data_IF_720684616252
#
_entry.id   IF_720684616252
#
_cell.length_a   1.000
_cell.length_b   1.000
_cell.length_c   1.000
_cell.angle_alpha   90.00
_cell.angle_beta   90.00
_cell.angle_gamma   90.00
#
_symmetry.space_group_name_H-M   'P 1'
#
loop_
_entity.id
_entity.type
_entity.pdbx_description
1 polymer ?
#
# COMPACT_ATOMS: atom_id res chain seq x y z
N UNK A 1 11.58 -0.69 -12.98
CA UNK A 1 10.14 -0.70 -13.33
C UNK A 1 10.41 0.21 -14.08
N UNK A 2 9.28 1.17 -14.73
CA UNK A 2 9.80 2.20 -16.04
C UNK A 2 9.24 3.77 -15.02
N UNK A 3 9.10 3.67 -14.04
CA UNK A 3 8.41 4.93 -13.42
C UNK A 3 9.06 4.97 -11.66
N UNK A 4 9.43 6.30 -11.61
CA UNK A 4 10.07 6.80 -10.86
C UNK A 4 9.17 8.20 -9.75
N UNK A 5 8.93 8.11 -8.67
CA UNK A 5 8.38 8.78 -7.76
C UNK A 5 9.81 9.04 -6.84
N UNK A 6 9.69 10.55 -6.52
CA UNK A 6 10.33 11.21 -5.61
C UNK A 6 9.68 11.94 -4.86
N UNK A 7 9.95 12.09 -3.60
CA UNK A 7 9.23 13.08 -2.25
C UNK A 7 10.26 14.05 -2.06
N UNK A 8 9.40 15.39 -1.69
CA UNK A 8 10.85 16.30 -1.36
C UNK A 8 11.68 17.00 -2.50
N UNK A 9 10.99 17.61 -3.73
CA UNK A 9 9.47 17.65 -3.51
C UNK A 9 8.58 16.44 -4.45
N UNK A 10 7.83 16.27 -4.61
CA UNK A 10 6.88 15.56 -4.84
C UNK A 10 6.90 15.70 -6.29
N UNK A 11 7.56 14.54 -7.22
CA UNK A 11 7.89 14.31 -8.63
C UNK A 11 7.80 13.20 -8.84
N UNK A 12 7.19 13.31 -10.51
CA UNK A 12 6.87 11.43 -11.18
C UNK A 12 7.66 11.58 -12.36
N UNK A 13 8.40 10.74 -12.84
CA UNK A 13 9.02 10.58 -14.06
C UNK A 13 8.58 9.32 -14.50
N UNK A 14 7.65 8.96 -15.51
CA UNK A 14 7.49 7.76 -16.11
C UNK A 14 7.92 7.52 -17.71
N UNK A 15 8.48 6.57 -18.20
CA UNK A 15 9.41 6.24 -19.29
C UNK A 15 8.13 6.32 -20.28
N UNK A 16 7.99 6.86 -21.65
CA UNK A 16 7.46 7.28 -22.68
C UNK A 16 5.99 7.88 -22.36
N UNK A 17 6.04 8.56 -21.33
CA UNK A 17 4.70 9.10 -20.79
C UNK A 17 5.32 10.80 -20.31
N UNK A 18 6.26 10.58 -19.57
CA UNK A 18 6.77 11.68 -19.08
C UNK A 18 7.10 12.63 -20.20
N UNK A 19 7.45 14.53 -19.77
CA UNK A 19 8.11 15.14 -20.39
C UNK A 19 9.49 14.01 -20.68
N UNK A 20 10.41 14.06 -21.95
CA UNK A 20 12.05 13.53 -21.40
C UNK A 20 12.78 14.49 -20.90
N UNK A 21 13.61 13.63 -20.42
CA UNK A 21 14.71 14.56 -19.89
C UNK A 21 14.03 15.39 -18.54
N UNK A 22 12.88 15.49 -18.25
CA UNK A 22 12.22 16.18 -17.13
C UNK A 22 10.92 15.65 -16.07
N UNK A 23 11.24 15.89 -14.84
CA UNK A 23 10.07 15.47 -13.90
C UNK A 23 8.69 16.42 -14.32
N UNK A 24 7.58 15.50 -14.00
CA UNK A 24 6.71 15.78 -14.08
C UNK A 24 6.02 16.72 -12.77
N UNK A 25 5.27 17.38 -12.60
CA UNK A 25 4.49 17.88 -11.71
C UNK A 25 3.33 15.81 -10.80
N UNK A 26 3.42 15.74 -9.87
CA UNK A 26 2.86 15.04 -9.35
C UNK A 26 1.77 15.02 -9.69
N UNK A 27 1.09 16.18 -9.38
CA UNK A 27 -0.62 16.58 -9.20
C UNK A 27 -1.64 16.44 -10.48
N UNK A 28 -0.67 16.31 -11.73
CA UNK A 28 -0.76 15.62 -12.77
C UNK A 28 -1.35 14.30 -12.69
N UNK A 29 -0.25 13.52 -12.48
CA UNK A 29 -0.99 11.81 -12.21
C UNK A 29 -1.26 11.89 -11.17
N UNK A 30 -1.80 12.59 -9.87
CA UNK A 30 -2.91 12.43 -8.91
C UNK A 30 -4.20 12.26 -9.82
N UNK A 31 -3.94 13.14 -10.65
CA UNK A 31 -5.78 13.86 -11.22
C UNK A 31 -6.31 12.24 -12.12
N UNK A 32 -5.54 11.88 -12.41
CA UNK A 32 -5.60 10.50 -13.34
C UNK A 32 -5.67 9.11 -12.35
N UNK A 33 -4.81 8.99 -11.66
CA UNK A 33 -4.58 8.03 -10.67
C UNK A 33 -4.83 7.69 -9.33
N UNK A 34 -5.66 9.17 -8.55
CA UNK A 34 -6.02 8.64 -7.39
C UNK A 34 -7.31 7.53 -7.35
N UNK A 35 -6.59 7.14 -6.04
CA UNK A 35 -7.83 5.66 -6.10
C UNK A 35 -9.39 5.94 -5.76
N UNK A 36 -10.35 5.42 -6.09
CA UNK A 36 -11.28 5.69 -6.06
C UNK A 36 -12.33 6.16 -4.90
N UNK A 37 -11.56 5.19 -3.67
CA UNK A 37 -11.73 5.02 -2.51
C UNK A 37 -11.55 6.84 -2.08
N UNK A 38 -9.93 7.08 -2.22
CA UNK A 38 -9.92 8.25 -1.63
C UNK A 38 -10.71 9.47 -2.34
N UNK A 39 -10.72 9.23 -3.58
CA UNK A 39 -11.43 10.61 -3.99
C UNK A 39 -13.20 10.68 -3.31
N UNK A 40 -13.69 9.34 -3.27
CA UNK A 40 -15.15 9.41 -2.68
C UNK A 40 -15.04 10.21 -0.93
N UNK A 41 -14.11 9.18 -0.35
CA UNK A 41 -13.61 9.79 1.15
C UNK A 41 -12.76 10.94 1.50
N UNK A 42 -11.92 11.16 0.90
CA UNK A 42 -10.94 12.45 1.45
C UNK A 42 -11.63 13.99 1.69
N UNK A 43 -12.84 14.39 0.88
CA UNK A 43 -13.61 15.21 2.05
C UNK A 43 -13.90 14.87 3.61
N UNK A 44 -14.20 14.00 4.08
CA UNK A 44 -14.39 12.86 4.92
C UNK A 44 -13.15 12.87 5.96
N UNK A 45 -12.30 12.22 5.15
CA UNK A 45 -11.13 12.32 5.93
C UNK A 45 -10.04 13.15 6.47
N UNK A 46 -10.70 14.65 5.86
CA UNK A 46 -9.81 15.57 5.68
C UNK A 46 -9.57 16.28 7.39
N UNK A 47 -8.50 16.52 7.73
CA UNK A 47 -7.83 16.71 8.62
C UNK A 47 -7.79 15.78 10.21
N UNK A 48 -8.43 14.09 9.54
CA UNK A 48 -8.33 13.29 10.57
C UNK A 48 -6.84 12.09 10.19
N UNK A 49 -6.70 11.87 11.60
CA UNK A 49 -5.22 11.53 11.53
C UNK A 49 -3.84 11.67 10.83
N UNK A 50 -3.25 11.29 10.24
CA UNK A 50 -2.02 11.14 9.72
C UNK A 50 -2.41 11.20 8.09
N UNK A 51 -2.62 12.85 7.95
CA UNK A 51 -3.43 12.74 6.70
C UNK A 51 -4.78 12.72 6.14
N UNK A 52 -5.30 11.64 6.60
CA UNK A 52 -6.72 11.30 6.18
C UNK A 52 -6.62 9.68 6.50
N UNK A 53 -5.51 9.22 6.12
CA UNK A 53 -5.44 7.73 5.88
C UNK A 53 -6.25 6.82 6.89
N UNK A 54 -5.91 6.94 8.50
CA UNK A 54 -6.45 6.93 9.53
C UNK A 54 -7.49 6.45 8.81
N UNK A 55 -8.67 7.27 9.01
CA UNK A 55 -9.43 7.68 8.50
C UNK A 55 -9.97 6.65 7.48
N UNK A 56 -9.80 6.31 6.45
CA UNK A 56 -9.74 5.38 6.04
C UNK A 56 -9.56 4.18 5.65
N UNK A 57 -8.53 3.69 6.72
CA UNK A 57 -8.32 2.22 7.70
C UNK A 57 -9.35 1.92 8.21
N UNK A 58 -9.93 2.57 9.56
CA UNK A 58 -10.76 2.60 10.26
C UNK A 58 -12.22 2.17 9.24
N UNK A 59 -12.29 3.54 8.23
CA UNK A 59 -13.73 2.97 7.77
C UNK A 59 -14.08 1.88 7.00
N UNK A 60 -12.68 1.51 6.28
CA UNK A 60 -13.20 0.30 5.59
C UNK A 60 -12.91 -1.19 6.60
N UNK A 61 -12.22 -0.95 7.75
CA UNK A 61 -12.42 -1.99 8.67
C UNK A 61 -14.12 -2.36 9.36
N UNK A 62 -14.41 -0.89 9.82
CA UNK A 62 -15.60 -0.73 9.64
C UNK A 62 -16.89 -1.45 8.84
N UNK A 63 -16.68 -1.53 7.91
CA UNK A 63 -17.26 -1.50 6.41
C UNK A 63 -17.40 -2.98 6.30
N UNK A 64 -16.06 -3.51 5.78
CA UNK A 64 -16.20 -4.58 6.40
C UNK A 64 -16.78 -5.93 7.36
N UNK A 65 -16.51 -5.48 8.19
CA UNK A 65 -17.61 -5.88 9.83
C UNK A 65 -18.87 -5.74 9.93
N UNK A 66 -19.51 -4.71 9.27
CA UNK A 66 -20.71 -4.46 9.11
C UNK A 66 -21.24 -5.40 7.64
N UNK A 67 -20.48 -5.48 6.80
CA UNK A 67 -21.01 -6.09 5.52
C UNK A 67 -20.86 -7.50 4.93
N UNK A 68 -20.18 -7.87 6.36
CA UNK A 68 -19.73 -9.77 6.49
C UNK A 68 -18.70 -9.65 4.98
N UNK A 69 -18.22 -8.61 4.77
CA UNK A 69 -16.81 -8.78 3.92
C UNK A 69 -15.50 -9.05 4.27
N UNK A 70 -14.89 -9.95 3.97
CA UNK A 70 -13.56 -10.16 3.71
C UNK A 70 -12.42 -8.84 4.48
N UNK A 71 -11.63 -9.05 5.14
CA UNK A 71 -11.06 -7.58 5.37
C UNK A 71 -10.15 -7.22 4.43
N UNK A 72 -9.49 -5.80 3.70
CA UNK A 72 -8.66 -5.78 2.87
C UNK A 72 -6.98 -6.38 3.25
N UNK A 73 -6.89 -6.60 4.71
CA UNK A 73 -5.60 -7.02 4.79
C UNK A 73 -6.13 -7.86 5.51
N UNK A 74 -5.93 -9.45 6.05
CA UNK A 74 -6.26 -10.11 6.68
C UNK A 74 -4.72 -10.71 7.36
N UNK A 75 -5.52 -11.84 8.30
CA UNK A 75 -4.10 -11.87 8.97
C UNK A 75 -2.84 -12.96 9.03
N UNK A 76 -2.43 -13.51 8.09
CA UNK A 76 -1.51 -14.07 6.72
C UNK A 76 -0.72 -12.76 6.38
N UNK A 77 -1.38 -11.96 6.18
CA UNK A 77 -0.17 -10.54 5.08
C UNK A 77 -0.07 -9.68 6.82
N UNK A 78 -0.74 -9.74 8.15
CA UNK A 78 -0.20 -9.41 9.31
C UNK A 78 0.32 -10.05 9.55
N UNK A 79 0.55 -11.49 9.75
CA UNK A 79 1.88 -12.12 10.15
C UNK A 79 3.04 -12.27 9.14
N UNK A 80 2.75 -12.13 8.01
CA UNK A 80 4.25 -11.65 7.17
C UNK A 80 4.76 -10.39 7.26
N UNK A 81 3.95 -9.04 7.49
CA UNK A 81 4.76 -8.08 7.67
C UNK A 81 5.26 -8.27 9.28
N UNK A 82 4.66 -8.59 10.60
CA UNK A 82 5.23 -8.18 11.47
C UNK A 82 6.70 -8.79 12.11
N UNK A 83 6.39 -10.28 10.98
CA UNK A 83 7.70 -11.07 10.84
C UNK A 83 9.05 -10.51 10.32
N UNK A 84 9.12 -9.49 9.88
CA UNK A 84 9.88 -8.73 9.45
C UNK A 84 10.74 -8.32 10.52
N UNK A 85 10.20 -7.40 11.99
CA UNK A 85 10.84 -7.18 12.53
C UNK A 85 11.81 -8.13 13.14
N UNK A 86 11.48 -9.34 13.53
CA UNK A 86 12.71 -10.48 14.27
C UNK A 86 13.76 -10.88 12.85
N UNK A 87 12.85 -11.02 11.64
CA UNK A 87 13.84 -11.78 10.31
C UNK A 87 15.30 -10.33 10.23
N UNK A 88 14.49 -9.20 10.21
CA UNK A 88 15.55 -8.45 10.08
C UNK A 88 16.68 -8.41 11.60
N UNK A 89 16.20 -8.20 12.30
CA UNK A 89 17.24 -8.75 13.77
C UNK A 89 18.08 -9.95 13.44
N UNK A 90 17.83 -11.18 13.10
CA UNK A 90 18.48 -12.22 12.67
C UNK A 90 19.40 -11.78 11.35
N UNK A 91 18.99 -11.64 10.78
CA UNK A 91 19.87 -11.14 9.34
C UNK A 91 20.74 -10.00 9.81
N UNK A 92 20.64 -9.30 10.56
CA UNK A 92 21.66 -8.14 10.74
C UNK A 92 22.79 -9.12 11.82
N UNK A 93 22.52 -9.81 12.71
CA UNK A 93 23.13 -10.75 13.50
C UNK A 93 24.21 -11.35 13.35
N UNK A 94 23.34 -12.13 11.69
CA UNK A 94 24.18 -12.66 10.80
C UNK A 94 24.90 -11.94 10.05
N UNK A 95 25.27 -10.96 10.11
CA UNK A 95 26.09 -9.82 9.10
C UNK A 95 25.57 -9.83 7.89
N UNK A 96 24.12 -9.42 8.00
CA UNK A 96 23.79 -8.86 6.37
C UNK A 96 22.89 -10.04 5.58
N UNK A 97 23.13 -11.69 6.03
CA UNK A 97 22.75 -12.75 5.61
C UNK A 97 21.61 -13.02 5.04
N UNK A 98 20.86 -13.26 4.06
CA UNK A 98 19.58 -13.45 3.55
C UNK A 98 19.10 -14.44 4.69
N UNK A 99 17.88 -14.48 5.49
CA UNK A 99 17.03 -15.03 5.88
C UNK A 99 16.00 -15.29 5.46
N UNK A 100 15.19 -16.83 5.34
CA UNK A 100 13.73 -16.98 4.90
C UNK A 100 12.99 -16.41 5.40
N UNK A 101 11.88 -16.01 5.01
CA UNK A 101 10.37 -15.58 5.50
C UNK A 101 9.58 -16.80 5.18
N UNK A 102 9.04 -16.93 6.62
CA UNK A 102 7.75 -17.91 6.43
C UNK A 102 6.57 -17.92 5.90
N UNK A 103 6.37 -18.86 5.04
CA UNK A 103 4.90 -19.36 4.65
C UNK A 103 3.67 -19.54 5.60
N UNK A 104 3.24 -17.92 6.08
CA UNK A 104 2.51 -18.19 6.81
C UNK A 104 0.70 -18.90 6.23
N UNK A 105 0.79 -19.11 4.84
CA UNK A 105 0.14 -19.55 4.22
C UNK A 105 -0.19 -20.36 3.48
N UNK A 106 0.74 -21.49 3.75
CA UNK A 106 1.11 -23.12 3.83
C UNK A 106 0.89 -22.83 2.09
N UNK A 107 1.58 -22.52 1.22
CA UNK A 107 1.31 -22.43 -0.26
C UNK A 107 -0.34 -21.54 -0.87
N UNK A 108 -1.23 -21.38 0.13
CA UNK A 108 -2.47 -20.25 -0.34
C UNK A 108 -2.48 -19.44 -0.90
N UNK A 109 -1.17 -18.86 -0.53
CA UNK A 109 -0.99 -17.21 -1.21
C UNK A 109 -0.98 -17.22 -3.16
N UNK A 110 -0.60 -18.60 -3.62
CA UNK A 110 -0.81 -19.05 -5.17
C UNK A 110 -1.78 -18.46 -5.21
N UNK A 111 -3.43 -18.96 -5.00
CA UNK A 111 -4.48 -19.16 -4.78
C UNK A 111 -5.48 -18.29 -4.33
N UNK A 112 -5.28 -17.48 -3.55
CA UNK A 112 -5.74 -16.34 -2.18
C UNK A 112 -6.28 -15.08 -3.72
N UNK A 113 -7.16 -14.75 -3.97
CA UNK A 113 -7.95 -13.32 -5.21
C UNK A 113 -6.67 -12.20 -3.90
N UNK A 114 -6.43 -11.42 -5.21
CA UNK A 114 -5.87 -9.73 -5.21
C UNK A 114 -7.01 -9.43 -4.48
N UNK A 115 -6.45 -8.22 -3.11
CA UNK A 115 -7.17 -6.79 -3.56
C UNK A 115 -7.40 -6.46 -4.36
N UNK A 116 -8.97 -5.89 -4.85
CA UNK A 116 -9.37 -5.72 -5.93
C UNK A 116 -9.55 -4.06 -5.66
N UNK A 117 -9.67 -3.16 -6.94
CA UNK A 117 -9.88 -1.67 -6.62
C UNK A 117 -10.82 -1.56 -5.88
N UNK A 118 -10.79 -0.85 -4.41
CA UNK A 118 -12.22 -0.67 -3.86
C UNK A 118 -12.82 0.56 -4.15
N UNK A 119 -13.95 0.61 -4.41
CA UNK A 119 -14.90 1.56 -3.95
C UNK A 119 -16.04 1.61 -3.28
N UNK A 120 -16.52 2.91 -2.99
CA UNK A 120 -17.41 3.54 -1.61
C UNK A 120 -18.76 2.31 -2.71
#
# INVERSE_FOLDING_TARGET
>A
TKGLFQGYPNRVYVERRSREHQWDDWQEWRSQYDHPLWLDLEAQAAGAGHGGMDYLEDYRLIRCLREGLPTDMNVYDAAALSAIVELSVQSNALRSRPVDVPDFTRGRWQTNPPLDIVRM
#
